data_IF_640827173864
#
_entry.id   IF_640827173864
#
_cell.length_a   1.000
_cell.length_b   1.000
_cell.length_c   1.000
_cell.angle_alpha   90.00
_cell.angle_beta   90.00
_cell.angle_gamma   90.00
#
_symmetry.space_group_name_H-M   'P 1'
#
loop_
_entity.id
_entity.type
_entity.pdbx_description
1 polymer ?
#
# COMPACT_ATOMS: atom_id res chain seq x y z
N UNK A 1 -1.70 21.50 -25.16
CA UNK A 1 -0.76 20.92 -26.16
C UNK A 1 -0.20 20.05 -25.24
N UNK A 2 -0.33 20.03 -23.49
CA UNK A 2 0.13 18.73 -22.51
C UNK A 2 -0.71 17.65 -22.21
N UNK A 3 -1.97 17.64 -22.85
CA UNK A 3 -3.35 16.64 -22.68
C UNK A 3 -2.65 14.84 -23.62
N UNK A 4 -1.90 15.42 -24.17
CA UNK A 4 -1.27 13.48 -24.53
C UNK A 4 -0.22 13.10 -24.29
N UNK A 5 0.47 13.81 -22.92
CA UNK A 5 1.48 13.39 -22.31
C UNK A 5 0.63 12.29 -21.24
N UNK A 6 0.13 11.16 -21.54
CA UNK A 6 -0.37 10.75 -20.91
C UNK A 6 0.22 9.69 -20.06
N UNK A 7 -0.47 8.56 -20.06
CA UNK A 7 0.79 6.64 -19.94
C UNK A 7 1.85 7.26 -20.72
N UNK A 8 1.96 7.50 -21.70
CA UNK A 8 3.28 7.87 -22.45
C UNK A 8 4.68 8.46 -21.58
N UNK A 9 3.78 9.55 -20.85
CA UNK A 9 4.89 10.58 -20.48
C UNK A 9 5.34 9.87 -18.80
N UNK A 10 4.34 9.33 -17.96
CA UNK A 10 4.69 8.68 -16.61
C UNK A 10 5.31 7.39 -17.28
N UNK A 11 5.52 6.65 -18.12
CA UNK A 11 6.52 5.71 -18.12
C UNK A 11 7.68 6.05 -18.42
N UNK A 12 7.76 7.26 -19.19
CA UNK A 12 9.23 8.08 -19.19
C UNK A 12 9.52 8.24 -18.08
N UNK A 13 9.34 8.73 -16.85
CA UNK A 13 9.30 9.75 -15.85
C UNK A 13 9.77 8.14 -14.57
N UNK A 14 8.97 6.94 -15.13
CA UNK A 14 8.97 5.87 -14.01
C UNK A 14 10.79 5.27 -14.75
N UNK A 15 11.22 5.36 -15.75
CA UNK A 15 12.45 4.78 -16.25
C UNK A 15 13.55 5.43 -15.38
N UNK A 16 13.48 6.93 -15.42
CA UNK A 16 14.24 8.04 -14.84
C UNK A 16 14.40 7.69 -13.54
N UNK A 17 13.41 7.19 -13.08
CA UNK A 17 12.94 6.60 -11.49
C UNK A 17 13.93 5.52 -11.35
N UNK A 18 13.87 4.42 -12.52
CA UNK A 18 13.94 2.76 -12.57
C UNK A 18 15.64 3.37 -12.39
N UNK A 19 16.34 3.79 -13.49
CA UNK A 19 17.69 4.04 -13.41
C UNK A 19 18.50 4.41 -12.11
N UNK A 20 17.61 5.88 -11.77
CA UNK A 20 18.16 6.24 -10.28
C UNK A 20 18.29 4.98 -8.77
N UNK A 21 17.18 4.50 -8.73
CA UNK A 21 16.86 3.33 -7.62
C UNK A 21 16.93 1.57 -8.15
N UNK A 22 16.66 1.55 -9.51
CA UNK A 22 16.64 0.29 -10.22
C UNK A 22 15.40 -0.64 -9.80
N UNK A 23 14.91 -1.40 -10.86
CA UNK A 23 13.76 -1.68 -10.77
C UNK A 23 13.36 -3.02 -9.79
N UNK A 24 14.51 -3.23 -9.21
CA UNK A 24 14.27 -4.30 -7.75
C UNK A 24 13.80 -3.33 -7.01
N UNK A 25 14.28 -1.96 -6.36
CA UNK A 25 13.66 -1.34 -5.33
C UNK A 25 12.22 -1.30 -5.05
N UNK A 26 11.63 -1.04 -6.02
CA UNK A 26 10.15 -0.48 -6.35
C UNK A 26 9.25 -1.89 -5.59
N UNK A 27 9.28 -2.75 -5.81
CA UNK A 27 9.21 -4.23 -5.89
C UNK A 27 9.25 -4.30 -4.00
N UNK A 28 10.85 -4.02 -3.79
CA UNK A 28 10.92 -4.92 -2.41
C UNK A 28 10.30 -3.79 -1.41
N UNK A 29 10.42 -2.51 -2.05
CA UNK A 29 9.28 -1.49 -0.47
C UNK A 29 8.24 -1.76 -0.76
N UNK A 30 7.22 -1.92 -1.75
CA UNK A 30 5.93 -2.42 -2.07
C UNK A 30 5.38 -3.80 -1.10
N UNK A 31 6.51 -4.87 -1.28
CA UNK A 31 6.60 -5.79 -0.40
C UNK A 31 6.35 -5.80 1.17
N UNK A 32 7.50 -4.32 1.18
CA UNK A 32 7.03 -4.27 3.16
C UNK A 32 6.35 -2.92 3.35
N UNK A 33 5.72 -2.42 2.77
CA UNK A 33 4.57 -1.77 2.95
C UNK A 33 3.51 -2.36 2.90
N UNK A 34 3.28 -3.10 2.15
CA UNK A 34 2.26 -3.63 1.85
C UNK A 34 2.37 -5.42 3.00
N UNK A 35 2.85 -5.69 3.63
CA UNK A 35 3.38 -6.21 5.17
C UNK A 35 2.87 -5.52 5.96
N UNK A 36 3.28 -4.36 6.25
CA UNK A 36 2.84 -3.62 6.94
C UNK A 36 1.56 -3.48 7.64
N UNK A 37 0.55 -2.72 6.22
CA UNK A 37 -0.83 -2.82 5.87
C UNK A 37 -1.28 -3.95 5.81
N UNK A 38 -1.37 -5.15 5.29
CA UNK A 38 -1.57 -6.70 5.77
C UNK A 38 -1.80 -6.48 7.45
N UNK A 39 -0.31 -6.33 8.53
CA UNK A 39 -0.54 -6.55 9.74
C UNK A 39 -1.60 -5.50 10.49
N UNK A 40 -1.27 -4.51 9.98
CA UNK A 40 -2.34 -3.61 10.42
C UNK A 40 -3.66 -3.29 10.64
N UNK A 41 -3.85 -3.79 9.23
CA UNK A 41 -5.37 -4.18 8.67
C UNK A 41 -5.91 -5.49 10.03
N UNK A 42 -5.20 -6.43 10.16
CA UNK A 42 -5.51 -7.82 10.96
C UNK A 42 -5.16 -7.11 12.56
N UNK A 43 -4.13 -6.44 12.95
CA UNK A 43 -4.49 -6.35 13.87
C UNK A 43 -5.43 -5.16 14.88
N UNK A 44 -6.00 -4.03 13.72
CA UNK A 44 -7.21 -3.51 13.86
C UNK A 44 -8.52 -4.18 13.60
N UNK A 45 -8.84 -5.10 12.61
CA UNK A 45 -9.73 -6.20 12.80
C UNK A 45 -9.91 -6.70 13.90
N UNK A 46 -8.63 -7.45 15.00
CA UNK A 46 -9.32 -8.43 16.07
C UNK A 46 -9.59 -7.34 17.34
N UNK A 47 -8.99 -5.94 17.22
CA UNK A 47 -9.49 -5.49 18.12
C UNK A 47 -11.04 -5.14 17.96
N UNK A 48 -11.65 -4.76 17.04
CA UNK A 48 -12.79 -4.05 16.67
C UNK A 48 -13.97 -5.07 16.61
N UNK A 49 -13.68 -6.94 16.36
CA UNK A 49 -14.29 -8.02 17.13
C UNK A 49 -14.03 -8.47 18.61
N UNK A 50 -12.89 -8.34 19.18
CA UNK A 50 -13.04 -8.09 20.13
C UNK A 50 -13.98 -6.87 21.02
N UNK A 51 -14.10 -5.48 21.11
CA UNK A 51 -14.90 -4.89 21.20
C UNK A 51 -16.26 -4.94 21.20
N UNK A 52 -16.67 -5.68 19.79
CA UNK A 52 -18.62 -5.88 20.10
C UNK A 52 -18.88 -7.18 20.84
N UNK A 53 -17.67 -8.50 20.83
CA UNK A 53 -17.99 -9.53 21.83
C UNK A 53 -18.41 -9.10 23.13
N UNK A 54 -17.64 -8.06 24.06
CA UNK A 54 -17.62 -7.32 25.36
C UNK A 54 -18.97 -6.39 25.36
N UNK A 55 -19.54 -6.24 24.18
CA UNK A 55 -20.92 -5.47 24.49
C UNK A 55 -22.14 -6.21 24.36
N UNK A 56 -21.92 -7.56 24.43
CA UNK A 56 -23.20 -8.53 24.42
C UNK A 56 -23.37 -9.67 25.80
N UNK A 57 -21.92 -9.33 26.32
CA UNK A 57 -22.38 -10.09 27.58
C UNK A 57 -22.06 -9.28 28.42
N UNK A 58 -22.69 -8.19 28.81
CA UNK A 58 -22.68 -6.94 29.77
C UNK A 58 -24.07 -6.46 29.31
N UNK A 59 -25.61 -6.94 29.05
CA UNK A 59 -27.13 -6.56 28.94
C UNK A 59 -27.22 -7.99 29.28
#
# INVERSE_FOLDING_TARGET
MFNSIGIPGLIIILIIILIIFGPSKLPKLGRSIGESIKNFKTSTKGVLDEEDNKKEDSI
#
